data_IF_294462444370
#
_entry.id   IF_294462444370
#
_cell.length_a   1.000
_cell.length_b   1.000
_cell.length_c   1.000
_cell.angle_alpha   90.00
_cell.angle_beta   90.00
_cell.angle_gamma   90.00
#
_symmetry.space_group_name_H-M   'P 1'
#
loop_
_entity.id
_entity.type
_entity.pdbx_description
1 polymer ?
#
# COMPACT_ATOMS: atom_id res chain seq x y z
N UNK A 1 -19.74 4.70 5.87
CA UNK A 1 -20.25 3.29 6.41
C UNK A 1 -20.82 3.51 7.79
N UNK A 2 -22.16 2.93 7.43
CA UNK A 2 -22.68 2.80 9.17
C UNK A 2 -22.60 1.81 9.54
N UNK A 3 -22.91 1.80 11.21
CA UNK A 3 -22.76 0.39 11.72
C UNK A 3 -23.90 -0.64 11.61
N UNK A 4 -25.05 -0.17 11.14
CA UNK A 4 -25.92 -1.26 10.93
C UNK A 4 -25.53 -2.31 9.51
N UNK A 5 -24.87 -2.06 8.65
CA UNK A 5 -24.50 -2.37 7.77
C UNK A 5 -22.93 -3.40 7.88
N UNK A 6 -22.09 -2.72 8.70
CA UNK A 6 -21.03 -3.50 9.84
C UNK A 6 -21.69 -4.63 9.98
N UNK A 7 -22.90 -5.02 11.47
CA UNK A 7 -23.67 -5.74 11.94
C UNK A 7 -24.34 -6.89 10.71
N UNK A 8 -24.70 -6.19 9.23
CA UNK A 8 -25.47 -6.79 8.73
C UNK A 8 -24.37 -7.55 7.81
N UNK A 9 -23.22 -7.48 7.39
CA UNK A 9 -22.21 -7.93 6.98
C UNK A 9 -21.38 -9.00 7.88
N UNK A 10 -21.15 -8.92 9.05
CA UNK A 10 -20.89 -9.82 10.03
C UNK A 10 -21.95 -11.01 10.82
N UNK A 11 -23.58 -10.36 10.74
CA UNK A 11 -24.65 -11.76 10.57
C UNK A 11 -24.46 -12.61 9.58
N UNK A 12 -24.15 -11.91 8.35
CA UNK A 12 -24.01 -12.73 7.21
C UNK A 12 -23.09 -14.00 6.66
N UNK A 13 -22.08 -13.39 7.00
CA UNK A 13 -20.14 -13.53 6.76
C UNK A 13 -19.49 -13.68 7.84
N UNK A 14 -20.00 -13.96 9.32
CA UNK A 14 -19.21 -14.17 10.37
C UNK A 14 -18.23 -13.43 10.62
N UNK A 15 -17.33 -13.74 11.64
CA UNK A 15 -16.23 -13.26 11.70
C UNK A 15 -15.20 -13.86 12.32
N UNK A 16 -13.80 -13.53 12.35
CA UNK A 16 -13.24 -11.81 12.26
C UNK A 16 -13.27 -12.09 10.40
N UNK A 17 -13.87 -10.55 9.90
CA UNK A 17 -13.93 -10.31 8.77
C UNK A 17 -13.39 -8.99 8.41
N UNK A 18 -12.95 -8.98 7.08
CA UNK A 18 -12.47 -7.51 6.79
C UNK A 18 -13.79 -7.28 5.57
N UNK A 19 -14.43 -5.92 5.83
CA UNK A 19 -14.90 -5.35 5.05
C UNK A 19 -14.78 -4.11 4.04
N UNK A 20 -14.57 -3.90 3.05
CA UNK A 20 -14.08 -2.90 2.37
C UNK A 20 -15.22 -2.01 1.75
N UNK A 21 -15.67 -0.51 1.69
CA UNK A 21 -16.40 0.43 1.13
C UNK A 21 -15.69 0.39 -0.21
N UNK A 22 -15.88 0.20 -1.43
CA UNK A 22 -15.59 0.37 -3.16
C UNK A 22 -15.92 2.24 -3.18
N UNK A 23 -17.37 2.85 -2.14
CA UNK A 23 -17.02 3.77 -2.69
C UNK A 23 -16.46 4.54 -2.36
N UNK A 24 -15.60 4.57 -0.74
CA UNK A 24 -15.01 5.31 -0.44
C UNK A 24 -13.24 5.07 -1.12
N UNK A 25 -12.83 4.22 -2.12
CA UNK A 25 -11.51 3.81 -2.66
C UNK A 25 -11.98 4.83 -3.74
N UNK A 26 -13.23 4.73 -4.95
CA UNK A 26 -13.67 5.74 -5.79
C UNK A 26 -13.50 6.88 -5.07
N UNK A 27 -13.99 7.52 -4.28
CA UNK A 27 -13.74 9.13 -3.59
C UNK A 27 -12.32 9.36 -3.86
N UNK A 28 -11.18 8.06 -2.98
CA UNK A 28 -9.92 8.55 -2.54
C UNK A 28 -9.20 8.64 -4.51
N UNK A 29 -9.65 7.89 -5.04
CA UNK A 29 -9.10 8.20 -6.88
C UNK A 29 -10.11 9.11 -7.41
N UNK A 30 -10.98 9.65 -7.01
CA UNK A 30 -11.57 11.13 -7.63
C UNK A 30 -11.11 12.00 -7.03
N UNK A 31 -10.46 12.29 -5.58
CA UNK A 31 -9.98 13.27 -5.05
C UNK A 31 -8.76 13.77 -5.59
N UNK A 32 -7.72 12.48 -5.47
CA UNK A 32 -6.90 12.37 -6.28
C UNK A 32 -6.41 13.31 -7.68
N UNK A 33 -7.11 12.30 -8.54
CA UNK A 33 -7.54 12.54 -9.93
C UNK A 33 -7.85 14.04 -10.52
N UNK A 34 -8.75 14.33 -9.41
CA UNK A 34 -9.31 15.69 -9.95
C UNK A 34 -8.15 16.78 -9.24
N UNK A 35 -7.56 16.75 -8.28
CA UNK A 35 -6.72 17.23 -7.68
C UNK A 35 -5.27 17.88 -8.90
N UNK A 36 -5.18 16.71 -9.52
CA UNK A 36 -4.08 16.84 -10.23
C UNK A 36 -4.85 17.24 -11.58
N UNK A 37 -6.03 17.52 -12.42
CA UNK A 37 -6.51 17.47 -13.46
C UNK A 37 -5.53 18.53 -14.44
N UNK A 38 -5.17 19.52 -14.19
CA UNK A 38 -4.70 20.47 -14.96
C UNK A 38 -3.24 19.72 -15.60
N UNK A 39 -2.53 18.73 -15.03
CA UNK A 39 -1.36 18.61 -15.63
C UNK A 39 -2.28 17.17 -16.33
N UNK A 40 -1.71 17.45 -17.66
CA UNK A 40 -1.82 16.64 -18.93
C UNK A 40 -1.59 15.45 -19.24
N UNK A 41 -0.67 15.06 -18.95
CA UNK A 41 -0.23 13.46 -18.68
C UNK A 41 -0.22 13.14 -16.97
N UNK A 42 -0.94 13.04 -16.18
CA UNK A 42 -0.86 12.31 -15.10
C UNK A 42 -1.78 11.09 -15.16
N UNK A 43 -1.20 10.25 -14.22
CA UNK A 43 -1.58 8.70 -14.32
C UNK A 43 -1.37 8.58 -12.55
N UNK A 44 -1.90 7.18 -12.10
CA UNK A 44 -2.33 6.96 -10.84
C UNK A 44 -1.97 5.42 -11.06
N UNK A 45 -1.09 4.92 -10.79
CA UNK A 45 -0.83 3.46 -10.48
C UNK A 45 -0.96 2.72 -9.02
N UNK A 46 -1.83 1.97 -8.97
CA UNK A 46 -2.15 1.32 -7.28
C UNK A 46 -0.85 0.41 -7.02
N UNK A 47 -0.93 0.65 -5.77
CA UNK A 47 0.47 -0.03 -5.36
C UNK A 47 -0.11 -1.75 -4.64
N UNK A 48 0.06 -1.98 -5.15
CA UNK A 48 -0.93 -3.30 -5.04
C UNK A 48 -0.50 -4.00 -3.56
N UNK A 49 1.35 -4.37 -3.52
CA UNK A 49 1.06 -4.35 -1.44
C UNK A 49 -0.21 -4.08 -0.93
N UNK A 50 -0.86 -3.27 -0.89
CA UNK A 50 -1.40 -2.66 -0.01
C UNK A 50 -2.35 -3.23 0.40
N UNK A 51 -3.60 -3.89 -0.92
CA UNK A 51 -4.62 -4.79 -0.62
C UNK A 51 -4.44 -5.51 -2.08
N UNK A 52 -3.94 -6.92 -2.49
CA UNK A 52 -3.77 -7.69 -3.88
C UNK A 52 -5.16 -8.57 -3.77
N UNK A 53 -6.07 -8.10 -3.32
CA UNK A 53 -7.95 -8.66 -3.95
C UNK A 53 -7.84 -8.32 -5.39
N UNK A 54 -8.43 -9.67 -6.22
CA UNK A 54 -8.39 -9.37 -7.29
C UNK A 54 -9.62 -8.84 -7.35
N UNK A 55 -10.88 -8.71 -7.06
CA UNK A 55 -12.09 -8.03 -6.89
C UNK A 55 -11.71 -6.45 -6.68
N UNK A 56 -10.80 -6.04 -5.72
CA UNK A 56 -10.35 -4.80 -5.60
C UNK A 56 -8.92 -4.44 -6.87
N UNK A 57 -8.55 -4.96 -7.42
CA UNK A 57 -7.20 -4.80 -8.75
C UNK A 57 -8.29 -4.31 -9.48
N UNK A 58 -9.58 -5.36 -10.14
CA UNK A 58 -10.53 -5.37 -11.16
C UNK A 58 -11.31 -3.73 -11.17
N UNK A 59 -11.37 -4.00 -10.06
CA UNK A 59 -12.29 -1.85 -9.59
C UNK A 59 -11.25 -0.80 -9.20
N UNK A 60 -10.01 -0.98 -9.40
CA UNK A 60 -8.97 -0.27 -9.60
C UNK A 60 -8.79 -0.06 -10.98
N UNK A 61 -8.59 -1.27 -11.69
CA UNK A 61 -8.79 -1.08 -13.25
C UNK A 61 -10.05 -0.12 -14.01
N UNK A 62 -10.99 -0.48 -13.69
CA UNK A 62 -12.01 -0.07 -13.83
C UNK A 62 -12.28 1.76 -13.45
N UNK A 63 -11.26 2.25 -12.25
CA UNK A 63 -11.06 3.36 -12.25
C UNK A 63 -9.77 3.90 -13.05
N UNK A 64 -9.42 3.16 -13.92
CA UNK A 64 -8.56 3.51 -14.88
C UNK A 64 -7.00 3.51 -14.27
N UNK A 65 -6.46 3.04 -12.95
CA UNK A 65 -5.72 3.00 -12.37
C UNK A 65 -4.47 2.22 -13.10
N UNK A 66 -2.84 2.53 -13.84
CA UNK A 66 -2.14 1.60 -13.79
C UNK A 66 -1.66 0.87 -12.28
N UNK A 67 -0.27 -0.24 -12.08
CA UNK A 67 0.06 -0.81 -11.27
C UNK A 67 1.00 -0.01 -10.53
N UNK A 68 1.63 -0.13 -9.37
CA UNK A 68 2.88 -0.42 -8.92
C UNK A 68 3.14 -1.53 -8.35
N UNK A 69 3.91 -2.68 -8.81
CA UNK A 69 3.97 -3.97 -8.29
C UNK A 69 5.53 -4.26 -7.69
N UNK A 70 5.87 -5.18 -6.50
CA UNK A 70 7.40 -5.30 -6.07
C UNK A 70 7.71 -7.17 -6.34
N UNK A 71 7.01 -7.89 -6.88
CA UNK A 71 7.02 -8.69 -6.73
C UNK A 71 6.63 -9.39 -8.23
N UNK A 72 6.99 -10.65 -8.89
CA UNK A 72 6.56 -11.31 -10.30
C UNK A 72 5.19 -11.77 -9.91
N UNK A 73 5.06 -11.88 -8.65
CA UNK A 73 3.28 -12.56 -8.29
C UNK A 73 2.12 -11.81 -8.68
N UNK A 74 2.89 -10.18 -8.03
CA UNK A 74 1.23 -9.04 -8.46
C UNK A 74 1.80 -8.67 -9.70
N UNK A 75 2.82 -9.07 -10.77
CA UNK A 75 2.60 -8.59 -12.15
C UNK A 75 1.89 -9.58 -12.68
N UNK A 76 1.66 -10.80 -12.28
CA UNK A 76 1.03 -11.83 -12.97
C UNK A 76 -0.61 -12.12 -12.40
N UNK A 77 -0.54 -11.75 -10.91
CA UNK A 77 -1.59 -11.05 -10.57
C UNK A 77 -2.97 -10.33 -11.39
N UNK A 78 -2.10 -9.10 -11.36
CA UNK A 78 -2.29 -7.90 -12.87
C UNK A 78 -2.87 -8.20 -13.90
N UNK A 79 -2.12 -8.82 -14.84
CA UNK A 79 -2.39 -9.41 -16.15
C UNK A 79 -3.52 -10.17 -15.99
N UNK A 80 -3.84 -11.32 -14.30
CA UNK A 80 -4.81 -11.78 -14.38
C UNK A 80 -5.99 -11.25 -14.24
N UNK A 81 -6.28 -9.70 -13.87
CA UNK A 81 -6.98 -9.00 -13.64
C UNK A 81 -7.42 -8.41 -14.83
N UNK A 82 -6.32 -8.71 -15.95
CA UNK A 82 -7.21 -7.84 -17.73
C UNK A 82 -6.12 -6.43 -17.59
N UNK A 83 -5.10 -5.82 -16.38
CA UNK A 83 -4.59 -4.85 -16.38
C UNK A 83 -3.22 -5.20 -18.17
N UNK A 84 -2.87 -4.05 -19.07
CA UNK A 84 -1.97 -4.10 -19.93
C UNK A 84 -0.91 -4.43 -19.48
N UNK A 85 -0.24 -4.76 -20.04
CA UNK A 85 1.63 -4.50 -19.86
C UNK A 85 2.17 -2.94 -19.36
N UNK A 86 1.70 -2.27 -20.64
CA UNK A 86 2.07 -1.01 -20.24
C UNK A 86 1.66 -0.11 -18.99
N UNK A 87 0.54 -0.40 -18.75
CA UNK A 87 -0.05 -0.10 -17.55
C UNK A 87 0.37 -0.61 -15.66
N UNK A 88 1.33 -1.87 -15.79
CA UNK A 88 1.92 -2.36 -14.96
C UNK A 88 3.27 -2.08 -14.60
N UNK A 89 3.99 -1.05 -13.58
CA UNK A 89 4.93 -1.31 -13.38
C UNK A 89 5.67 -2.29 -12.75
N UNK A 90 7.04 -3.06 -12.41
CA UNK A 90 7.92 -3.67 -11.49
C UNK A 90 8.54 -3.09 -11.24
N UNK A 91 8.84 -2.89 -9.72
CA UNK A 91 9.44 -2.01 -9.10
C UNK A 91 10.24 -2.87 -7.82
N UNK A 92 10.89 -4.35 -8.28
CA UNK A 92 11.40 -4.96 -7.31
C UNK A 92 12.90 -4.26 -6.63
N UNK A 93 13.21 -5.14 -5.19
CA UNK A 93 14.42 -4.84 -4.53
C UNK A 93 14.93 -6.06 -4.01
N UNK A 94 16.51 -5.85 -4.71
CA UNK A 94 16.75 -7.84 -4.28
C UNK A 94 16.38 -8.76 -4.56
N UNK A 95 15.27 -8.38 -5.56
CA UNK A 95 14.93 -9.75 -6.24
C UNK A 95 16.37 -10.51 -6.72
N UNK A 96 16.39 -11.67 -7.50
CA UNK A 96 17.54 -12.65 -8.49
C UNK A 96 16.67 -11.62 -10.01
N UNK A 97 18.19 -11.73 -10.85
CA UNK A 97 18.07 -11.60 -12.32
C UNK A 97 16.89 -11.67 -13.28
N UNK A 98 16.74 -13.60 -12.55
CA UNK A 98 15.59 -14.12 -13.15
C UNK A 98 14.43 -13.71 -13.28
N UNK A 99 14.20 -13.05 -12.23
CA UNK A 99 12.73 -12.34 -12.30
C UNK A 99 12.31 -11.21 -12.60
N UNK A 100 13.50 -10.16 -12.92
CA UNK A 100 13.84 -9.62 -13.80
C UNK A 100 13.81 -9.52 -15.20
N UNK A 101 14.38 -10.50 -15.54
CA UNK A 101 14.11 -11.36 -16.68
C UNK A 101 12.27 -12.06 -16.77
N UNK A 102 12.25 -12.05 -16.23
CA UNK A 102 10.36 -12.67 -16.18
C UNK A 102 9.82 -11.60 -16.48
N UNK A 103 10.29 -10.38 -15.70
CA UNK A 103 9.03 -8.86 -16.40
C UNK A 103 9.69 -8.45 -17.62
N UNK A 104 10.69 -8.76 -17.98
CA UNK A 104 10.97 -8.23 -19.17
C UNK A 104 10.14 -9.14 -20.58
N UNK A 105 10.01 -10.43 -20.38
CA UNK A 105 9.50 -11.48 -21.21
C UNK A 105 7.98 -11.55 -20.64
N UNK A 106 7.46 -10.28 -20.11
CA UNK A 106 5.82 -9.68 -19.79
C UNK A 106 5.76 -9.14 -20.33
N UNK A 107 6.72 -8.39 -20.85
CA UNK A 107 6.86 -6.52 -21.42
C UNK A 107 6.79 -5.96 -20.45
N UNK A 108 6.06 -5.99 -18.94
CA UNK A 108 5.87 -4.65 -18.10
C UNK A 108 7.05 -3.52 -18.39
N UNK A 109 6.30 -2.37 -17.28
CA UNK A 109 7.76 -1.59 -17.74
C UNK A 109 8.44 -1.82 -16.51
N UNK A 110 9.81 -1.83 -16.69
CA UNK A 110 10.78 -2.18 -15.27
C UNK A 110 11.19 -1.17 -14.84
N UNK A 111 11.29 -0.99 -13.52
CA UNK A 111 12.12 0.53 -12.77
C UNK A 111 12.86 -0.59 -11.64
N UNK A 112 14.42 -0.32 -11.80
CA UNK A 112 15.55 -0.93 -11.25
C UNK A 112 15.77 0.60 -10.32
N UNK A 113 16.30 -0.42 -9.04
CA UNK A 113 16.90 0.39 -7.78
C UNK A 113 18.49 0.17 -7.22
N UNK A 114 19.12 -0.39 -8.28
CA UNK A 114 20.56 -0.92 -8.03
C UNK A 114 21.82 -0.37 -9.38
N UNK A 115 22.55 -0.32 -8.85
CA UNK A 115 23.13 -0.04 -10.70
C UNK A 115 23.75 -1.58 -10.39
N UNK A 116 23.85 -2.46 -9.87
CA UNK A 116 24.37 -3.82 -10.19
C UNK A 116 23.18 -4.45 -11.11
N UNK A 117 21.67 -4.54 -10.75
CA UNK A 117 21.21 -4.64 -11.54
C UNK A 117 21.21 -4.19 -12.44
N UNK A 118 21.00 -2.84 -13.03
CA UNK A 118 21.26 -2.34 -14.24
C UNK A 118 22.47 -2.52 -14.99
N UNK A 119 23.46 -2.65 -14.92
CA UNK A 119 24.68 -3.91 -15.39
C UNK A 119 24.40 -4.82 -15.51
N UNK A 120 23.70 -5.29 -14.99
CA UNK A 120 23.64 -6.54 -15.56
C UNK A 120 21.92 -6.82 -16.60
N UNK A 121 21.30 -5.90 -16.30
CA UNK A 121 20.30 -5.81 -17.32
C UNK A 121 20.82 -5.49 -18.51
N UNK A 122 21.69 -4.81 -18.74
CA UNK A 122 22.48 -3.76 -19.80
C UNK A 122 22.88 -4.93 -20.75
N UNK A 123 23.48 -5.53 -19.94
CA UNK A 123 24.34 -6.80 -21.05
C UNK A 123 23.76 -7.53 -21.93
N UNK A 124 22.40 -7.52 -21.69
CA UNK A 124 20.85 -8.70 -22.25
C UNK A 124 20.26 -7.84 -22.94
N UNK A 125 19.89 -6.52 -22.64
CA UNK A 125 18.66 -6.03 -22.72
C UNK A 125 18.68 -4.20 -23.04
N UNK A 126 19.77 -4.24 -23.35
CA UNK A 126 20.55 -2.53 -24.44
C UNK A 126 19.73 -1.92 -24.47
N UNK A 127 18.52 -2.38 -25.31
CA UNK A 127 17.26 -1.87 -26.20
C UNK A 127 16.04 -1.87 -25.34
N UNK A 128 15.76 -1.98 -24.36
CA UNK A 128 14.55 -1.85 -23.39
C UNK A 128 14.91 -0.72 -23.07
N UNK A 129 13.56 0.06 -23.15
CA UNK A 129 13.41 1.38 -22.17
C UNK A 129 13.29 0.81 -20.66
N UNK A 130 13.77 1.54 -19.63
CA UNK A 130 13.50 1.15 -18.37
C UNK A 130 13.55 2.40 -17.37
N UNK A 131 13.24 2.56 -16.80
CA UNK A 131 13.14 3.53 -15.57
C UNK A 131 14.18 2.80 -14.21
N UNK A 132 14.69 4.24 -13.55
CA UNK A 132 15.50 3.60 -12.24
C UNK A 132 15.09 4.57 -10.93
N UNK A 133 14.99 3.88 -10.01
CA UNK A 133 14.16 4.53 -8.58
C UNK A 133 15.81 5.07 -7.97
N UNK A 134 15.52 6.19 -7.74
CA UNK A 134 16.61 7.19 -6.87
C UNK A 134 16.53 7.81 -5.81
N UNK A 135 17.35 7.45 -4.63
CA UNK A 135 17.18 7.75 -3.58
C UNK A 135 17.36 9.25 -3.38
N UNK A 136 16.69 10.08 -3.25
CA UNK A 136 16.55 11.26 -3.17
C UNK A 136 17.69 11.83 -1.96
N UNK A 137 17.93 10.83 -0.92
CA UNK A 137 18.17 11.39 0.61
C UNK A 137 17.89 12.29 1.41
N UNK A 138 16.58 12.39 1.08
CA UNK A 138 15.89 12.54 2.20
C UNK A 138 14.60 12.34 3.40
N UNK A 139 15.03 12.39 3.67
CA UNK A 139 14.31 12.39 5.56
C UNK A 139 12.86 12.70 5.25
N UNK A 140 11.69 11.51 4.54
CA UNK A 140 10.19 11.50 5.16
C UNK A 140 9.85 10.55 5.58
N UNK A 141 8.51 10.79 6.30
CA UNK A 141 7.66 10.17 6.97
C UNK A 141 8.02 9.78 8.80
N UNK A 142 6.81 9.15 9.09
CA UNK A 142 6.61 9.50 11.20
C UNK A 142 7.30 8.69 11.22
N UNK A 143 7.29 6.99 10.98
CA UNK A 143 7.98 5.51 11.24
C UNK A 143 9.43 5.17 10.39
N UNK A 144 10.48 4.88 11.39
CA UNK A 144 11.64 4.42 10.83
C UNK A 144 11.53 3.01 9.91
N UNK A 145 10.59 2.29 10.17
CA UNK A 145 10.29 1.07 9.20
C UNK A 145 9.92 1.54 7.84
N UNK A 146 9.56 2.62 8.23
CA UNK A 146 8.63 3.31 6.28
C UNK A 146 9.43 4.58 6.11
N UNK A 147 10.24 5.07 5.99
CA UNK A 147 11.33 6.02 5.55
C UNK A 147 12.53 5.19 5.35
N UNK A 148 12.19 5.62 3.64
CA UNK A 148 12.95 4.73 2.80
C UNK A 148 13.86 5.46 1.89
N UNK A 149 14.01 6.99 1.77
CA UNK A 149 15.01 7.72 1.28
C UNK A 149 15.95 8.88 1.80
N UNK A 150 16.58 7.53 2.53
CA UNK A 150 17.45 8.24 3.60
C UNK A 150 19.13 7.59 3.00
N UNK A 151 19.93 8.09 3.66
CA UNK A 151 21.62 7.64 2.85
C UNK A 151 21.76 6.14 3.57
N UNK A 152 21.02 5.49 4.54
CA UNK A 152 20.94 4.57 5.18
C UNK A 152 19.86 3.24 4.56
N UNK A 153 18.83 3.90 3.84
CA UNK A 153 18.13 2.88 3.03
C UNK A 153 18.58 2.24 2.11
N UNK A 154 18.32 0.90 1.95
CA UNK A 154 18.27 -0.13 0.99
C UNK A 154 17.79 0.24 -0.23
N UNK A 155 16.65 1.44 -0.62
CA UNK A 155 16.44 1.28 -1.66
C UNK A 155 16.96 2.61 -2.15
N UNK A 156 16.68 1.92 -3.89
CA UNK A 156 16.86 3.45 -4.67
C UNK A 156 18.43 3.25 -4.76
N UNK A 157 18.66 3.75 -5.69
CA UNK A 157 19.91 4.37 -6.63
C UNK A 157 20.83 5.57 -5.60
N UNK A 158 21.67 5.80 -5.02
CA UNK A 158 22.78 7.00 -4.40
C UNK A 158 23.00 7.54 -5.75
N UNK A 159 22.51 8.64 -5.08
CA UNK A 159 23.21 10.13 -6.40
C UNK A 159 24.66 10.13 -6.89
N UNK A 160 25.45 9.78 -6.10
CA UNK A 160 26.64 8.95 -6.27
C UNK A 160 27.19 8.36 -7.47
N UNK A 161 26.11 7.39 -7.98
CA UNK A 161 26.14 7.06 -9.08
C UNK A 161 25.03 7.08 -10.57
N UNK A 162 24.91 8.59 -10.38
CA UNK A 162 23.79 9.14 -11.45
C UNK A 162 25.03 9.40 -12.38
N UNK A 163 25.65 9.64 -12.38
CA UNK A 163 26.72 10.05 -13.46
C UNK A 163 27.23 8.86 -14.21
N UNK A 164 27.45 7.77 -13.61
CA UNK A 164 27.54 6.30 -14.22
C UNK A 164 26.76 5.96 -15.28
N UNK A 165 25.12 6.35 -14.36
CA UNK A 165 24.19 5.47 -15.35
C UNK A 165 23.57 6.43 -16.94
N UNK A 166 24.61 7.91 -16.33
CA UNK A 166 24.85 8.91 -17.60
C UNK A 166 25.67 8.33 -18.94
N UNK A 167 26.94 8.10 -18.27
CA UNK A 167 27.74 7.57 -19.10
C UNK A 167 27.41 5.69 -19.55
N UNK A 168 26.47 5.17 -19.44
CA UNK A 168 26.21 4.06 -19.41
C UNK A 168 25.01 4.44 -20.81
N UNK A 169 23.97 5.68 -20.66
CA UNK A 169 22.97 5.90 -21.65
C UNK A 169 24.07 6.36 -22.84
N UNK A 170 24.82 7.36 -22.74
CA UNK A 170 25.89 7.78 -23.55
C UNK A 170 26.36 6.97 -24.23
N UNK A 171 26.96 5.91 -24.21
CA UNK A 171 27.41 4.67 -24.85
C UNK A 171 26.48 3.66 -25.21
N UNK A 172 25.12 4.16 -25.02
CA UNK A 172 23.92 3.37 -25.43
C UNK A 172 23.96 1.96 -25.50
N UNK A 173 24.55 1.88 -23.45
CA UNK A 173 24.34 0.77 -23.18
C UNK A 173 23.23 0.30 -22.67
N UNK A 174 22.54 1.21 -22.21
CA UNK A 174 20.83 1.29 -21.88
C UNK A 174 20.08 2.34 -22.46
N UNK A 175 19.10 2.32 -21.96
CA UNK A 175 17.88 3.54 -22.55
C UNK A 175 17.20 3.70 -21.37
N UNK A 176 17.37 4.94 -20.36
CA UNK A 176 16.59 5.11 -19.24
C UNK A 176 15.41 5.89 -19.82
N UNK A 177 14.29 5.57 -19.60
CA UNK A 177 12.76 6.39 -20.17
C UNK A 177 12.21 7.02 -19.06
N UNK A 178 12.71 6.51 -17.46
CA UNK A 178 11.68 7.27 -16.17
C UNK A 178 13.04 7.63 -15.06
N UNK A 179 12.42 8.29 -14.40
CA UNK A 179 13.17 8.44 -12.84
C UNK A 179 11.69 8.75 -12.39
N UNK A 180 11.74 7.82 -11.06
CA UNK A 180 11.09 7.41 -9.86
C UNK A 180 11.89 7.81 -8.52
N UNK A 181 11.01 8.09 -7.44
CA UNK A 181 11.29 8.56 -6.12
C UNK A 181 10.40 8.12 -5.15
N UNK A 182 10.80 7.11 -3.93
CA UNK A 182 9.65 7.35 -3.20
C UNK A 182 10.23 7.40 -1.63
N UNK A 183 9.94 8.63 -1.02
CA UNK A 183 10.60 8.96 -0.10
C UNK A 183 10.24 8.54 1.17
N UNK A 184 9.39 7.39 0.99
CA UNK A 184 8.26 7.01 2.42
C UNK A 184 6.90 7.09 2.73
N UNK A 185 6.24 6.84 3.90
CA UNK A 185 4.66 7.00 4.24
C UNK A 185 4.34 8.01 5.01
N UNK A 186 3.43 8.40 5.23
CA UNK A 186 2.95 9.39 5.86
C UNK A 186 3.08 10.76 5.71
N UNK A 187 3.55 11.18 4.76
CA UNK A 187 4.11 12.50 4.35
C UNK A 187 2.96 14.18 4.55
N UNK A 188 3.20 14.34 5.61
CA UNK A 188 2.57 15.74 5.92
C UNK A 188 2.72 16.75 5.16
N UNK A 189 4.18 17.16 5.53
CA UNK A 189 4.75 18.71 5.26
C UNK A 189 5.41 18.70 3.75
N UNK A 190 4.65 19.10 2.97
CA UNK A 190 5.05 19.29 1.44
C UNK A 190 6.35 20.01 0.99
N UNK A 191 7.37 20.49 2.18
CA UNK A 191 8.47 21.35 2.07
C UNK A 191 9.43 19.78 1.76
N UNK A 192 9.14 18.55 2.41
CA UNK A 192 9.93 17.49 2.18
C UNK A 192 9.82 16.74 0.98
N UNK A 193 8.34 17.04 0.51
CA UNK A 193 8.04 16.42 -1.62
C UNK A 193 8.29 17.77 -2.27
N UNK A 194 8.18 18.75 -2.10
CA UNK A 194 9.32 19.84 -2.83
C UNK A 194 10.36 19.61 -3.39
N UNK A 195 11.22 19.13 -2.02
CA UNK A 195 12.73 18.96 -1.98
C UNK A 195 13.06 18.02 -2.63
N UNK A 196 12.41 16.67 -2.69
CA UNK A 196 12.31 15.37 -3.55
C UNK A 196 11.84 15.77 -4.91
N UNK A 197 10.66 16.49 -5.10
CA UNK A 197 10.34 16.82 -6.44
C UNK A 197 11.67 17.65 -7.84
N UNK A 198 12.39 18.75 -6.82
CA UNK A 198 13.38 19.88 -7.47
C UNK A 198 14.27 18.41 -7.73
N UNK A 199 14.87 17.73 -6.96
CA UNK A 199 15.78 16.78 -6.98
C UNK A 199 15.48 16.13 -8.39
N UNK A 200 14.47 15.45 -8.52
CA UNK A 200 13.91 14.12 -9.85
C UNK A 200 13.95 15.39 -11.17
N UNK A 201 13.44 16.66 -11.02
CA UNK A 201 13.48 17.56 -12.04
C UNK A 201 14.85 17.72 -12.61
N UNK A 202 15.91 17.92 -11.57
CA UNK A 202 17.22 17.94 -12.03
C UNK A 202 17.75 16.86 -12.44
N UNK A 203 18.21 15.81 -11.74
CA UNK A 203 18.63 14.70 -12.42
C UNK A 203 17.82 14.18 -13.74
N UNK A 204 16.12 14.24 -13.71
CA UNK A 204 15.68 14.06 -15.17
C UNK A 204 16.46 14.92 -16.50
N UNK A 205 16.95 16.13 -15.87
CA UNK A 205 17.45 16.97 -17.32
C UNK A 205 19.01 16.36 -17.74
N UNK A 206 19.38 15.40 -17.22
CA UNK A 206 20.77 14.87 -17.36
C UNK A 206 20.60 13.63 -18.48
N UNK A 207 19.70 13.16 -18.67
CA UNK A 207 18.82 12.32 -19.81
C UNK A 207 18.12 12.21 -20.98
N UNK A 208 18.44 11.61 -21.82
CA UNK A 208 17.93 12.09 -23.41
C UNK A 208 16.75 11.70 -23.65
N UNK A 209 16.04 10.35 -22.88
CA UNK A 209 15.25 10.08 -23.02
C UNK A 209 13.96 9.72 -22.59
N UNK A 210 13.92 10.89 -21.39
CA UNK A 210 12.90 11.04 -20.45
C UNK A 210 11.56 11.21 -20.79
N UNK A 211 11.11 10.13 -20.17
CA UNK A 211 9.19 9.76 -20.69
C UNK A 211 8.12 10.14 -19.64
N UNK A 212 9.09 9.59 -18.02
CA UNK A 212 8.16 8.93 -16.96
C UNK A 212 8.91 10.10 -16.04
N UNK A 213 8.25 10.62 -14.85
CA UNK A 213 8.25 11.33 -13.91
C UNK A 213 7.84 10.48 -12.79
N UNK A 214 8.02 9.12 -11.78
CA UNK A 214 7.17 8.86 -11.22
C UNK A 214 7.80 9.06 -9.50
N UNK A 215 6.60 9.73 -8.67
CA UNK A 215 6.54 10.34 -7.52
C UNK A 215 6.48 9.49 -6.45
N UNK A 216 6.15 8.22 -6.79
CA UNK A 216 5.84 6.55 -5.51
C UNK A 216 4.61 7.40 -4.93
N UNK A 217 4.38 7.05 -3.67
CA UNK A 217 3.53 7.00 -2.94
C UNK A 217 3.72 7.73 -1.61
N UNK A 218 3.10 7.49 -0.71
CA UNK A 218 3.53 8.42 0.47
C UNK A 218 2.70 9.48 1.17
N UNK A 219 1.26 9.36 0.21
CA UNK A 219 -0.25 10.03 1.15
C UNK A 219 -0.35 9.76 2.01
N UNK A 220 -0.43 11.03 2.80
CA UNK A 220 -1.46 10.69 4.52
C UNK A 220 -2.88 10.24 4.57
N UNK A 221 -3.04 9.67 5.17
CA UNK A 221 -4.93 9.14 5.67
C UNK A 221 -4.82 9.72 7.04
N UNK A 222 -5.63 10.02 7.31
CA UNK A 222 -5.99 10.38 8.74
C UNK A 222 -6.69 9.58 9.83
N UNK A 223 -5.83 9.08 11.10
CA UNK A 223 -6.34 7.61 11.44
C UNK A 223 -7.00 8.31 12.74
N UNK A 224 -7.12 9.37 13.25
CA UNK A 224 -8.15 9.69 14.05
C UNK A 224 -8.34 11.21 13.53
N UNK A 225 -9.86 11.84 14.42
CA UNK A 225 -10.09 13.01 14.07
C UNK A 225 -9.16 14.24 13.56
N UNK A 226 -8.63 14.38 14.71
CA UNK A 226 -7.92 15.15 14.89
C UNK A 226 -6.16 15.35 14.00
N UNK A 227 -5.97 14.01 13.34
CA UNK A 227 -4.51 13.61 12.15
C UNK A 227 -5.16 14.81 11.36
N UNK A 228 -3.68 14.76 10.34
CA UNK A 228 -3.61 15.42 9.29
C UNK A 228 -4.14 14.46 7.76
N UNK A 229 -4.25 14.86 6.98
CA UNK A 229 -4.33 14.58 5.51
C UNK A 229 -3.47 15.30 4.83
N UNK A 230 -2.51 14.44 3.89
CA UNK A 230 -2.16 15.25 2.72
C UNK A 230 -3.04 16.05 1.92
N UNK A 231 -2.57 17.27 2.14
CA UNK A 231 -3.62 18.24 0.86
C UNK A 231 -3.45 18.11 -0.66
N UNK A 232 -3.69 17.45 -1.20
CA UNK A 232 -4.12 17.32 -2.65
C UNK A 232 -3.62 18.45 -3.38
N UNK A 233 -4.38 19.75 -3.17
CA UNK A 233 -4.40 20.19 -3.77
C UNK A 233 -3.09 21.33 -4.12
N UNK A 234 -2.48 21.16 -2.95
CA UNK A 234 -1.86 22.07 -2.61
C UNK A 234 -0.23 20.94 -3.08
N UNK A 235 -0.31 19.79 -2.86
CA UNK A 235 0.51 19.35 -3.58
C UNK A 235 0.67 19.34 -5.19
N UNK A 236 -0.21 19.31 -5.82
CA UNK A 236 -0.70 19.43 -7.36
C UNK A 236 -0.02 20.97 -7.15
N UNK A 237 -0.20 22.36 -7.18
CA UNK A 237 -0.35 23.36 -7.40
C UNK A 237 1.49 23.39 -7.14
N UNK A 238 2.45 22.56 -6.37
CA UNK A 238 3.77 22.91 -6.16
C UNK A 238 4.40 21.97 -7.25
N UNK A 239 3.55 20.74 -7.66
CA UNK A 239 4.02 20.00 -9.02
C UNK A 239 3.97 20.81 -10.12
N UNK A 240 2.81 21.52 -10.28
CA UNK A 240 2.46 22.29 -11.63
C UNK A 240 3.53 23.78 -11.74
N UNK A 241 3.96 24.33 -10.31
CA UNK A 241 5.02 25.11 -10.57
C UNK A 241 6.39 24.63 -11.06
N UNK A 242 7.01 23.69 -10.70
CA UNK A 242 8.21 22.97 -10.81
C UNK A 242 7.67 22.42 -12.54
N UNK A 243 6.91 22.07 -13.03
CA UNK A 243 6.45 21.82 -14.38
C UNK A 243 6.74 23.15 -15.51
N UNK A 244 6.46 23.82 -14.86
CA UNK A 244 6.38 25.17 -15.62
C UNK A 244 8.06 26.04 -15.22
N UNK A 245 8.64 25.71 -14.41
CA UNK A 245 10.23 25.63 -14.51
C UNK A 245 10.61 24.93 -15.30
N UNK A 246 10.32 23.77 -15.80
CA UNK A 246 10.78 22.57 -16.42
C UNK A 246 10.00 22.08 -17.62
N UNK A 247 10.27 23.51 -18.67
CA UNK A 247 9.52 22.90 -19.93
C UNK A 247 9.79 21.57 -20.59
N UNK A 248 10.71 20.85 -20.63
CA UNK A 248 10.90 19.79 -20.98
C UNK A 248 9.64 18.55 -20.55
N UNK A 249 9.26 18.96 -19.73
CA UNK A 249 8.24 17.94 -19.38
C UNK A 249 7.07 18.08 -20.03
N UNK A 250 6.31 19.52 -20.78
CA UNK A 250 5.36 19.71 -21.26
C UNK A 250 5.63 19.14 -23.12
N UNK A 251 7.23 19.29 -23.32
CA UNK A 251 7.64 19.57 -24.42
C UNK A 251 7.83 18.20 -24.91
N UNK A 252 8.21 17.07 -24.22
CA UNK A 252 8.42 15.80 -24.08
C UNK A 252 6.94 14.75 -23.85
N UNK A 253 6.17 15.62 -23.63
CA UNK A 253 4.99 14.72 -23.21
C UNK A 253 5.06 13.95 -21.97
N UNK A 254 6.01 14.13 -20.94
CA UNK A 254 6.51 13.69 -19.86
C UNK A 254 5.32 13.13 -19.00
N UNK A 255 4.89 11.67 -18.89
CA UNK A 255 3.95 11.24 -17.81
C UNK A 255 4.52 11.43 -16.05
N UNK A 256 3.24 12.21 -15.51
CA UNK A 256 3.47 12.08 -14.30
C UNK A 256 2.69 11.30 -13.23
N UNK A 257 3.56 9.92 -12.56
CA UNK A 257 2.93 8.93 -11.81
C UNK A 257 2.44 9.58 -10.43
N UNK A 258 2.12 9.09 -9.91
CA UNK A 258 2.10 8.78 -8.39
C UNK A 258 1.55 7.33 -8.14
N UNK A 259 2.10 6.78 -6.97
CA UNK A 259 1.86 5.16 -6.81
C UNK A 259 1.22 5.25 -5.22
N UNK A 260 0.28 5.46 -5.38
CA UNK A 260 -0.51 5.80 -3.77
C UNK A 260 -1.18 4.09 -3.31
N UNK A 261 -0.84 3.37 -2.49
CA UNK A 261 -1.42 2.47 -1.63
C UNK A 261 -2.41 2.83 -0.55
N UNK A 262 -1.99 3.21 0.45
CA UNK A 262 -2.99 3.25 1.73
C UNK A 262 -3.64 4.26 1.55
N UNK A 263 -3.54 5.47 0.52
CA UNK A 263 -4.43 6.87 0.47
C UNK A 263 -5.52 6.39 -0.54
N UNK A 264 -5.66 5.41 -1.23
CA UNK A 264 -6.61 4.84 -2.09
C UNK A 264 -7.30 3.73 -1.09
N UNK A 265 -7.41 3.25 -0.35
CA UNK A 265 -7.80 1.65 0.12
C UNK A 265 -8.17 1.81 1.43
N UNK A 266 -7.19 2.93 2.39
CA UNK A 266 -7.00 2.38 3.84
C UNK A 266 -8.29 3.00 4.84
N UNK A 267 -8.95 3.81 4.35
CA UNK A 267 -10.05 4.28 4.80
C UNK A 267 -10.80 3.82 4.72
N UNK A 268 -10.96 2.77 3.38
CA UNK A 268 -12.36 1.86 2.41
C UNK A 268 -12.53 0.92 3.49
N UNK A 269 -11.11 0.37 4.35
CA UNK A 269 -11.46 -1.22 5.12
C UNK A 269 -11.90 -0.85 6.57
N UNK A 270 -12.72 -2.08 7.09
CA UNK A 270 -12.75 -2.41 8.50
C UNK A 270 -12.72 -3.62 9.07
N UNK A 271 -12.16 -3.89 10.27
CA UNK A 271 -11.98 -4.94 9.93
C UNK A 271 -13.25 -5.74 11.85
N UNK A 272 -13.68 -6.21 11.40
CA UNK A 272 -14.58 -6.93 12.66
C UNK A 272 -14.48 -8.25 13.40
N UNK A 273 -14.26 -7.74 14.43
CA UNK A 273 -13.80 -9.20 15.71
C UNK A 273 -14.71 -8.98 16.50
N UNK A 274 -15.04 -10.42 17.65
CA UNK A 274 -15.98 -10.46 18.59
C UNK A 274 -15.08 -10.51 19.39
N UNK A 275 -16.20 -10.15 20.55
CA UNK A 275 -15.41 -10.09 22.18
C UNK A 275 -15.87 -11.40 22.42
N UNK A 276 -14.49 -12.44 22.69
CA UNK A 276 -14.56 -13.75 23.96
C UNK A 276 -14.93 -13.17 24.81
N UNK A 277 -14.14 -12.50 25.80
CA UNK A 277 -14.12 -12.46 27.41
C UNK A 277 -14.25 -10.80 27.56
N UNK A 278 -14.51 -10.50 28.17
CA UNK A 278 -13.67 -9.39 29.25
C UNK A 278 -12.99 -9.66 30.83
N UNK A 279 -12.24 -9.70 30.28
CA UNK A 279 -11.12 -10.03 31.51
C UNK A 279 -10.76 -8.95 32.62
N UNK A 280 -11.53 -8.71 33.91
CA UNK A 280 -10.79 -7.96 35.26
C UNK A 280 -9.81 -8.48 35.77
N UNK A 281 -8.68 -8.11 36.14
CA UNK A 281 -7.87 -7.82 36.92
C UNK A 281 -7.73 -6.74 37.74
N UNK A 282 -7.29 -6.92 39.21
CA UNK A 282 -6.88 -5.58 40.04
C UNK A 282 -6.74 -3.88 39.28
N UNK A 283 -5.93 -3.95 38.27
CA UNK A 283 -5.68 -3.30 37.39
C UNK A 283 -5.87 -3.12 36.68
N UNK A 284 -6.29 -3.96 35.77
CA UNK A 284 -6.71 -4.00 34.47
C UNK A 284 -8.72 -4.39 33.95
N UNK A 285 -8.81 -4.15 32.87
CA UNK A 285 -9.87 -4.79 32.35
C UNK A 285 -8.99 -4.63 30.63
N UNK A 286 -9.76 -6.24 30.58
CA UNK A 286 -9.17 -6.80 28.85
C UNK A 286 -9.67 -7.10 28.43
N UNK A 287 -10.33 -6.77 27.13
CA UNK A 287 -11.16 -7.57 26.28
C UNK A 287 -10.42 -7.99 25.22
N UNK A 288 -10.46 -9.25 25.18
CA UNK A 288 -10.23 -10.66 24.67
C UNK A 288 -11.30 -11.00 23.45
N UNK A 289 -10.29 -10.82 22.40
CA UNK A 289 -10.66 -11.07 21.04
C UNK A 289 -10.49 -11.79 20.24
N UNK A 290 -11.79 -12.97 19.15
CA UNK A 290 -11.50 -13.75 18.70
C UNK A 290 -11.03 -13.44 17.07
N UNK A 291 -9.88 -12.98 17.44
CA UNK A 291 -8.50 -12.45 16.50
C UNK A 291 -7.25 -12.46 17.33
N UNK A 292 -5.88 -12.31 16.25
CA UNK A 292 -4.93 -11.49 17.07
C UNK A 292 -4.35 -11.16 16.17
N UNK A 293 -2.93 -10.35 16.18
CA UNK A 293 -1.83 -10.13 15.23
C UNK A 293 -1.43 -10.57 14.10
N UNK A 294 -1.76 -11.76 13.76
CA UNK A 294 -1.83 -12.87 12.98
C UNK A 294 -2.94 -12.34 11.82
N UNK A 295 -3.97 -12.10 12.25
CA UNK A 295 -5.29 -10.91 11.24
C UNK A 295 -4.65 -10.06 11.44
N UNK A 296 -4.17 -9.00 12.40
CA UNK A 296 -4.19 -7.76 12.10
C UNK A 296 -3.02 -7.16 12.66
N UNK A 297 -1.95 -7.16 12.18
CA UNK A 297 -0.26 -7.07 12.54
C UNK A 297 -0.12 -5.48 12.52
N UNK A 298 -0.77 -4.91 12.26
CA UNK A 298 -0.31 -2.90 11.72
C UNK A 298 -0.19 -2.53 13.74
N UNK A 299 -1.02 -2.52 14.45
CA UNK A 299 -0.97 -1.91 15.57
C UNK A 299 0.53 -2.36 16.27
N UNK A 300 1.25 -3.59 16.39
CA UNK A 300 1.85 -4.80 17.03
C UNK A 300 3.41 -3.71 16.24
N UNK A 301 3.26 -4.39 14.76
CA UNK A 301 4.61 -4.03 13.94
C UNK A 301 5.18 -2.83 13.64
N UNK A 302 3.66 -1.99 13.54
CA UNK A 302 4.27 -0.68 13.04
C UNK A 302 3.73 0.49 14.36
N UNK A 303 3.38 -0.02 15.56
CA UNK A 303 2.85 1.33 16.94
C UNK A 303 1.65 2.08 16.12
N UNK A 304 0.71 1.57 14.96
CA UNK A 304 -0.40 1.78 14.39
C UNK A 304 -1.12 1.97 15.31
N UNK A 305 -2.10 3.49 14.86
CA UNK A 305 -3.35 3.77 15.74
C UNK A 305 -4.59 3.18 14.84
N UNK A 306 -5.47 2.62 15.39
CA UNK A 306 -6.30 2.31 14.78
C UNK A 306 -7.94 2.47 15.52
N UNK A 307 -8.77 3.15 15.27
CA UNK A 307 -10.10 3.78 15.90
C UNK A 307 -10.75 2.34 16.12
N UNK A 308 -10.86 2.31 17.37
CA UNK A 308 -11.89 0.99 17.81
C UNK A 308 -13.58 1.31 17.99
N UNK A 309 -13.76 1.21 17.64
CA UNK A 309 -15.63 1.42 18.46
C UNK A 309 -16.71 0.24 18.31
N UNK A 310 -17.21 -0.12 19.24
CA UNK A 310 -18.53 -1.06 19.81
C UNK A 310 -19.20 -1.01 19.06
N UNK A 311 -19.40 -1.72 17.75
CA UNK A 311 -20.85 -1.68 17.13
C UNK A 311 -21.85 -1.92 17.44
N UNK A 312 -22.04 -3.07 18.29
CA UNK A 312 -23.03 -3.92 19.06
C UNK A 312 -23.68 -2.86 20.29
N UNK A 313 -22.85 -1.83 20.78
CA UNK A 313 -23.33 -0.95 21.62
C UNK A 313 -23.06 0.08 21.28
N UNK A 314 -23.07 1.07 20.44
CA UNK A 314 -22.21 2.23 20.03
C UNK A 314 -22.39 3.40 20.73
N UNK A 315 -23.61 3.55 21.57
CA UNK A 315 -23.84 4.84 22.38
C UNK A 315 -23.85 4.84 23.75
N UNK A 316 -23.17 3.53 24.25
CA UNK A 316 -23.10 3.12 25.90
C UNK A 316 -22.18 3.91 26.50
N UNK A 317 -22.04 3.96 27.72
CA UNK A 317 -20.73 5.08 27.87
C UNK A 317 -19.71 4.63 28.19
N UNK A 318 -18.46 5.43 27.74
CA UNK A 318 -17.35 4.69 27.32
C UNK A 318 -16.56 4.59 28.67
N UNK A 319 -16.03 3.24 28.71
CA UNK A 319 -15.42 3.08 29.64
C UNK A 319 -13.63 2.83 29.05
N UNK A 320 -12.36 2.57 30.11
CA UNK A 320 -11.00 2.49 29.18
C UNK A 320 -11.00 0.53 29.67
N UNK A 321 -9.91 -0.06 28.21
CA UNK A 321 -9.71 -0.55 28.23
C UNK A 321 -8.54 -1.67 27.53
N UNK A 322 -7.69 -2.45 27.69
CA UNK A 322 -6.63 -2.71 26.62
C UNK A 322 -7.44 -3.98 26.27
N UNK A 323 -7.24 -4.08 24.39
CA UNK A 323 -7.72 -4.71 23.83
C UNK A 323 -6.48 -5.83 22.97
N UNK A 324 -6.87 -6.72 23.37
CA UNK A 324 -5.33 -8.00 23.26
C UNK A 324 -6.12 -9.34 22.08
N UNK A 325 -5.50 -9.78 21.83
CA UNK A 325 -6.42 -11.33 20.50
C UNK A 325 -5.26 -12.24 21.77
N UNK A 326 -5.60 -13.62 21.08
CA UNK A 326 -5.93 -14.92 21.29
C UNK A 326 -4.27 -15.31 21.12
N UNK A 327 -3.50 -14.71 20.01
CA UNK A 327 -2.20 -15.64 19.93
C UNK A 327 -1.15 -15.48 21.29
N UNK A 328 -0.33 -16.53 21.93
CA UNK A 328 0.65 -17.36 22.40
C UNK A 328 1.20 -16.05 23.09
N UNK A 329 1.86 -14.54 22.52
CA UNK A 329 2.35 -13.49 22.75
C UNK A 329 1.83 -12.32 23.07
N UNK A 330 2.60 -11.36 23.39
CA UNK A 330 2.22 -10.17 23.95
C UNK A 330 1.11 -9.40 22.72
N UNK A 331 -0.33 -9.49 22.87
CA UNK A 331 -0.77 -9.53 21.60
C UNK A 331 -1.71 -8.58 21.22
N UNK A 332 -1.04 -7.32 21.71
CA UNK A 332 -2.06 -6.02 22.17
C UNK A 332 -2.12 -5.40 20.88
N UNK A 333 -3.66 -5.09 20.71
CA UNK A 333 -4.41 -4.21 19.72
C UNK A 333 -4.41 -2.43 20.05
N UNK A 334 -4.51 -2.66 20.97
CA UNK A 334 -4.87 -1.40 21.59
C UNK A 334 -4.22 -1.03 23.29
N UNK A 335 -3.53 -0.12 24.26
CA UNK A 335 -4.08 -0.13 25.59
C UNK A 335 -4.81 1.35 25.78
N UNK A 336 -5.16 1.06 27.26
CA UNK A 336 -5.85 2.06 27.44
C UNK A 336 -6.89 2.59 26.37
N UNK A 337 -7.72 2.15 26.41
CA UNK A 337 -8.89 2.46 25.14
C UNK A 337 -10.23 2.53 25.24
N UNK A 338 -10.45 4.11 25.30
CA UNK A 338 -11.65 4.60 25.52
C UNK A 338 -12.72 3.96 24.58
N UNK A 339 -13.63 3.00 25.02
CA UNK A 339 -14.72 2.48 24.12
C UNK A 339 -15.99 2.11 24.59
N UNK A 340 -17.07 2.50 23.87
CA UNK A 340 -18.45 2.55 24.68
C UNK A 340 -18.56 0.77 25.17
N UNK A 341 -19.50 0.82 26.56
CA UNK A 341 -19.51 -0.56 27.69
C UNK A 341 -19.21 -1.71 26.52
N UNK A 342 -18.23 -3.06 26.78
CA UNK A 342 -18.20 -4.11 26.17
C UNK A 342 -18.22 -5.31 26.70
N UNK A 343 -19.21 -5.92 26.55
CA UNK A 343 -19.90 -7.26 27.06
C UNK A 343 -19.18 -8.43 26.30
N UNK A 344 -19.10 -9.83 26.21
CA UNK A 344 -18.94 -10.68 25.89
C UNK A 344 -20.06 -10.53 24.71
N UNK A 345 -19.16 -11.11 23.57
CA UNK A 345 -20.41 -11.38 22.44
C UNK A 345 -20.07 -10.37 21.02
N UNK A 346 -20.34 -9.24 21.76
CA UNK A 346 -20.11 -7.86 21.57
C UNK A 346 -18.70 -7.56 20.24
N UNK A 347 -19.46 -7.25 19.12
CA UNK A 347 -18.16 -7.15 17.91
C UNK A 347 -17.99 -5.72 17.68
N UNK A 348 -16.42 -5.70 18.16
CA UNK A 348 -15.94 -4.40 17.54
C UNK A 348 -15.02 -4.17 16.15
N UNK A 349 -15.29 -2.70 15.54
CA UNK A 349 -14.93 -2.24 14.65
C UNK A 349 -13.48 -1.85 14.27
N UNK A 350 -12.76 -2.28 14.06
CA UNK A 350 -11.27 -1.58 13.89
C UNK A 350 -11.30 -0.52 12.51
N UNK A 351 -11.51 0.48 12.11
CA UNK A 351 -11.28 1.55 11.32
C UNK A 351 -10.01 1.49 10.43
N UNK A 352 -10.18 2.19 9.61
CA UNK A 352 -8.87 2.44 8.58
C UNK A 352 -7.87 0.85 8.46
N UNK A 353 -8.79 -0.07 8.28
CA UNK A 353 -8.35 -1.61 7.70
C UNK A 353 -7.93 -1.94 6.05
N UNK A 354 -7.84 -1.13 5.44
CA UNK A 354 -8.05 -1.64 3.65
C UNK A 354 -6.53 -1.58 3.71
N UNK A 355 -5.59 -1.15 3.97
CA UNK A 355 -4.30 -1.29 3.83
C UNK A 355 -3.05 -1.86 4.80
N UNK A 356 -2.31 -2.85 4.35
CA UNK A 356 -1.30 -3.77 5.11
C UNK A 356 -1.96 -4.54 6.48
N UNK A 357 -3.32 -4.71 5.68
CA UNK A 357 -3.88 -5.41 7.03
C UNK A 357 -4.08 -6.91 6.78
N UNK A 358 -5.13 -7.50 5.39
CA UNK A 358 -5.00 -8.43 5.18
C UNK A 358 -4.42 -8.97 4.64
N UNK A 359 -3.32 -8.28 3.83
CA UNK A 359 -2.21 -8.75 2.78
C UNK A 359 -0.79 -8.87 3.79
N UNK A 360 -1.20 -8.87 4.90
CA UNK A 360 0.09 -8.80 6.13
C UNK A 360 -0.01 -10.03 7.00
N UNK A 361 -1.51 -10.33 7.08
CA UNK A 361 -2.06 -11.54 7.46
C UNK A 361 -1.32 -12.93 7.47
N UNK A 362 -1.28 -13.74 8.44
CA UNK A 362 -0.20 -15.12 8.55
C UNK A 362 -1.62 -16.19 9.16
N UNK A 363 -0.86 -17.31 9.03
CA UNK A 363 -1.44 -18.46 9.80
C UNK A 363 -0.43 -18.72 10.88
N UNK A 364 -0.04 -18.25 11.63
CA UNK A 364 0.76 -18.10 13.08
C UNK A 364 -0.59 -18.88 13.76
N UNK A 365 0.32 -19.62 14.57
CA UNK A 365 -0.47 -20.50 15.74
C UNK A 365 -1.49 -21.59 14.85
N UNK A 366 -1.53 -21.62 13.78
CA UNK A 366 -2.15 -22.44 12.74
C UNK A 366 -3.67 -21.56 12.95
N UNK A 367 -3.71 -20.66 12.80
CA UNK A 367 -5.19 -19.67 12.84
C UNK A 367 -5.31 -19.94 11.95
N UNK A 368 -6.30 -19.58 11.03
CA UNK A 368 -7.10 -19.47 9.14
C UNK A 368 -7.83 -17.93 9.17
N UNK A 369 -7.01 -17.47 8.33
CA UNK A 369 -7.48 -16.23 7.80
C UNK A 369 -9.16 -16.04 7.68
N UNK A 370 -9.23 -14.59 7.97
CA UNK A 370 -10.94 -14.52 7.66
C UNK A 370 -11.33 -14.09 6.31
N UNK A 371 -12.78 -14.33 6.03
CA UNK A 371 -12.71 -14.06 4.60
C UNK A 371 -12.76 -12.09 4.81
N UNK A 372 -13.16 -12.05 3.25
CA UNK A 372 -12.97 -10.77 3.06
C UNK A 372 -14.44 -10.55 2.14
N UNK A 373 -15.29 -9.43 2.62
CA UNK A 373 -16.10 -8.51 1.56
C UNK A 373 -15.98 -7.48 1.27
N UNK A 374 -16.71 -6.90 0.27
CA UNK A 374 -16.82 -5.40 -0.26
C UNK A 374 -18.63 -5.29 -0.27
N UNK A 375 -18.70 -3.91 -0.11
CA UNK A 375 -19.74 -3.42 -0.05
C UNK A 375 -20.04 -2.21 -1.39
N UNK A 376 -20.68 -2.66 -2.37
CA UNK A 376 -20.81 -1.93 -3.71
C UNK A 376 -22.41 -1.60 -3.93
N UNK A 377 -22.64 -0.05 -4.70
CA UNK A 377 -24.16 0.33 -4.76
C UNK A 377 -24.82 -0.49 -3.49
N UNK A 378 -24.36 -0.23 -2.34
CA UNK A 378 -25.91 -1.23 -1.50
C UNK A 378 -25.39 -2.53 -1.13
N UNK A 379 -24.52 -3.32 -1.78
CA UNK A 379 -24.67 -4.91 -1.87
C UNK A 379 -23.27 -5.10 -0.85
N UNK A 380 -23.67 -6.29 -0.19
CA UNK A 380 -22.34 -7.03 -0.11
C UNK A 380 -22.30 -8.09 -0.46
N UNK A 381 -20.77 -7.88 -0.67
CA UNK A 381 -20.58 -9.02 -1.75
C UNK A 381 -19.12 -9.78 -1.01
N UNK A 382 -19.16 -11.00 -1.05
CA UNK A 382 -17.39 -11.69 -0.86
C UNK A 382 -16.93 -11.58 -1.82
N UNK A 383 -15.64 -11.38 -1.29
CA UNK A 383 -14.22 -11.39 -2.50
C UNK A 383 -13.69 -12.66 -2.12
N UNK A 384 -13.54 -12.75 -1.10
CA UNK A 384 -12.65 -14.16 -0.56
C UNK A 384 -13.11 -15.11 0.42
N UNK A 385 -12.91 -16.34 0.73
CA UNK A 385 -13.43 -17.04 1.16
C UNK A 385 -12.46 -17.00 2.50
N UNK A 386 -13.21 -17.56 4.07
CA UNK A 386 -12.70 -17.76 5.20
C UNK A 386 -11.90 -19.09 4.77
N UNK A 387 -10.54 -19.29 4.81
CA UNK A 387 -9.86 -20.21 5.08
C UNK A 387 -10.30 -21.57 6.02
N UNK A 388 -10.18 -22.90 5.82
CA UNK A 388 -10.50 -23.81 6.78
C UNK A 388 -9.21 -24.32 7.28
N UNK A 389 -9.33 -25.63 7.14
CA UNK A 389 -8.09 -26.35 7.94
C UNK A 389 -6.89 -26.80 7.01
N UNK A 390 -7.77 -27.03 5.81
CA UNK A 390 -7.31 -27.54 3.76
C UNK A 390 -6.50 -26.46 4.07
N UNK A 391 -6.93 -25.31 3.88
CA UNK A 391 -6.29 -24.40 3.09
C UNK A 391 -4.94 -24.05 4.27
N UNK A 392 -4.65 -24.58 5.47
CA UNK A 392 -3.37 -24.55 6.21
C UNK A 392 -2.81 -26.32 5.68
N UNK A 393 -2.98 -26.81 5.64
CA UNK A 393 -2.47 -28.21 5.62
C UNK A 393 -1.84 -28.51 3.70
N UNK A 394 -2.66 -27.23 3.22
CA UNK A 394 -2.25 -27.54 1.62
C UNK A 394 -0.65 -26.89 0.99
N UNK A 395 -0.27 -28.19 0.46
CA UNK A 395 1.19 -28.23 0.04
C UNK A 395 2.18 -29.08 1.04
N UNK A 396 1.65 -29.69 2.46
CA UNK A 396 2.40 -30.14 2.98
C UNK A 396 2.45 -31.72 2.62
N UNK A 397 3.70 -32.56 2.95
CA UNK A 397 4.00 -33.61 2.23
C UNK A 397 4.34 -34.58 3.69
N UNK A 398 2.93 -36.08 4.57
CA UNK A 398 3.52 -36.13 5.14
C UNK A 398 4.23 -37.45 4.78
N UNK A 399 5.47 -37.23 5.22
CA UNK A 399 6.86 -38.96 4.84
C UNK A 399 6.29 -39.71 5.69
N UNK A 400 5.88 -39.94 6.66
CA UNK A 400 5.38 -41.05 7.35
C UNK A 400 4.44 -41.90 6.83
N UNK A 401 3.37 -41.56 6.03
CA UNK A 401 2.55 -42.65 5.31
C UNK A 401 2.59 -42.55 3.86
N UNK A 402 3.83 -42.86 3.45
CA UNK A 402 4.07 -43.05 1.83
C UNK A 402 4.32 -44.49 1.57
#
# INVERSE_FOLDING_TARGET
MNNEKLKEAEIKFGNPLYVYDLSVIEDQFKELNNGFRKISNFKINYAVKSLSNISILKFMKRLGTGLDTVSIEEVRIGLSCGFKEDDITFTPNGVSFKEIEEAYNLKVKINLDSLESIKDFSKKYNSYPISIRINPNILAGGNKNVSVGHNESKFGIPLDYIDEIIEMENKNKIIIEGIHIHTGSDIVKLDKFEKAFKKIFLIAKKFKNIKILNFGGGLKVPYFPEDSKTNILNLSNSIQALIKDNPFVEKNNVKIIFEPGKFLVGESGYFLTKVNYVKKTPNKVFIQLNSGFNHFIRPIFYNSFHEIINISNPNDKKYEYDVVGYICEQDNFALKRKISKVRKGDVLCFKNAGAYCFSMSSNYNCRVKPAEVCIWENKLMKIRERENLDDILNGQIDIFNI
#
